data_IF_656212994741
#
_entry.id   IF_656212994741
#
_cell.length_a   1.000
_cell.length_b   1.000
_cell.length_c   1.000
_cell.angle_alpha   90.00
_cell.angle_beta   90.00
_cell.angle_gamma   90.00
#
_symmetry.space_group_name_H-M   'P 1'
#
loop_
_entity.id
_entity.type
_entity.pdbx_description
1 polymer ?
#
# COMPACT_ATOMS: atom_id res chain seq x y z
N UNK A 1 -5.77 9.87 2.28
CA UNK A 1 -5.05 10.03 2.87
C UNK A 1 -3.48 9.81 2.34
N UNK A 2 -2.28 10.90 2.43
CA UNK A 2 -1.06 10.52 1.24
C UNK A 2 -0.53 9.54 1.73
N UNK A 3 0.61 9.16 0.29
CA UNK A 3 0.66 8.05 -0.15
C UNK A 3 2.11 7.54 0.55
N UNK A 4 3.12 8.76 0.79
CA UNK A 4 4.43 9.26 1.68
C UNK A 4 3.48 8.23 3.04
N UNK A 5 2.30 8.18 3.65
CA UNK A 5 2.22 7.75 4.70
C UNK A 5 1.95 5.90 4.25
N UNK A 6 1.00 5.98 3.77
CA UNK A 6 1.39 4.46 3.29
C UNK A 6 2.67 3.82 3.53
N UNK A 7 3.78 4.54 2.52
CA UNK A 7 4.89 3.95 2.18
C UNK A 7 5.50 3.71 3.34
N UNK A 8 5.60 4.99 4.30
CA UNK A 8 5.86 4.72 5.93
C UNK A 8 5.45 3.80 6.79
N UNK A 9 4.30 3.83 6.95
CA UNK A 9 3.71 2.38 7.47
C UNK A 9 4.11 0.87 6.79
N UNK A 10 3.46 0.82 5.77
CA UNK A 10 3.69 -0.53 5.22
C UNK A 10 5.34 -0.62 4.50
N UNK A 11 5.88 -0.06 4.22
CA UNK A 11 7.08 -0.43 3.65
C UNK A 11 8.15 -0.04 4.69
N UNK A 12 8.17 1.05 5.14
CA UNK A 12 9.08 1.22 6.02
C UNK A 12 8.85 0.74 7.90
N UNK A 13 7.89 1.05 8.26
CA UNK A 13 7.41 0.22 9.57
C UNK A 13 7.05 -1.15 9.69
N UNK A 14 6.93 -1.65 8.63
CA UNK A 14 6.57 -3.30 7.97
C UNK A 14 5.00 -3.29 8.98
N UNK A 15 4.12 -2.56 9.04
CA UNK A 15 3.08 -2.85 10.14
C UNK A 15 1.84 -3.93 8.64
N UNK A 16 1.11 -4.62 9.73
CA UNK A 16 0.20 -5.22 9.41
C UNK A 16 -1.19 -4.64 8.40
N UNK A 17 -1.85 -5.56 7.93
CA UNK A 17 -2.87 -4.72 7.19
C UNK A 17 -3.62 -4.20 8.64
N UNK A 18 -3.87 -4.75 9.27
CA UNK A 18 -4.48 -4.34 10.79
C UNK A 18 -4.11 -3.37 11.51
N UNK A 19 -2.49 -3.40 11.93
CA UNK A 19 -1.82 -2.26 12.15
C UNK A 19 -2.46 -0.96 11.47
N UNK A 20 -2.04 -1.37 9.97
CA UNK A 20 -2.64 0.05 9.05
C UNK A 20 -4.17 1.07 9.48
N UNK A 21 -4.82 0.20 9.32
CA UNK A 21 -6.17 0.29 8.87
C UNK A 21 -6.37 0.93 10.59
N UNK A 22 -6.20 0.39 11.59
CA UNK A 22 -6.36 1.03 13.22
C UNK A 22 -5.48 2.10 13.39
N UNK A 23 -4.55 2.32 13.39
CA UNK A 23 -3.35 3.60 13.03
C UNK A 23 -3.66 4.85 12.23
N UNK A 24 -4.87 4.85 11.64
CA UNK A 24 -5.56 5.49 10.33
C UNK A 24 -6.68 5.63 10.81
N UNK A 25 -7.59 4.98 11.44
CA UNK A 25 -8.91 5.23 12.06
C UNK A 25 -9.56 4.95 11.04
N UNK A 26 -9.41 4.35 10.01
CA UNK A 26 -10.00 4.07 8.65
C UNK A 26 -10.85 2.11 8.81
N UNK A 27 -11.70 2.23 8.17
CA UNK A 27 -12.26 1.02 7.68
C UNK A 27 -11.37 0.21 7.21
N UNK A 28 -11.88 -1.36 7.15
CA UNK A 28 -10.96 -2.21 6.35
C UNK A 28 -11.04 -2.26 4.63
N UNK A 29 -12.17 -1.66 4.52
CA UNK A 29 -13.17 -1.52 3.64
C UNK A 29 -12.11 -0.41 2.57
N UNK A 30 -12.07 0.78 3.24
CA UNK A 30 -11.58 2.03 3.30
C UNK A 30 -10.00 1.80 2.91
N UNK A 31 -9.62 1.20 3.46
CA UNK A 31 -7.92 0.66 3.45
C UNK A 31 -7.77 0.05 1.89
N UNK A 32 -8.39 -0.89 1.50
CA UNK A 32 -8.07 -1.95 0.71
C UNK A 32 -8.70 -1.03 -0.92
N UNK A 33 -9.60 -0.33 -0.72
CA UNK A 33 -9.76 0.46 -1.79
C UNK A 33 -8.72 1.48 -2.22
N UNK A 34 -8.16 2.17 -0.90
CA UNK A 34 -6.68 3.48 -1.37
C UNK A 34 -5.61 2.34 -1.36
N UNK A 35 -5.26 0.96 -1.40
CA UNK A 35 -4.02 0.03 -1.47
C UNK A 35 -4.42 0.03 -3.14
N UNK A 36 -5.76 -0.86 -3.87
CA UNK A 36 -6.07 -0.65 -4.82
C UNK A 36 -5.99 0.22 -5.68
N UNK A 37 -6.12 1.24 -5.42
CA UNK A 37 -6.12 2.62 -6.15
C UNK A 37 -4.47 3.01 -6.34
N UNK A 38 -4.01 2.79 -5.37
CA UNK A 38 -2.55 3.52 -4.83
C UNK A 38 -1.73 2.52 -6.08
N UNK A 39 -1.76 1.34 -5.83
CA UNK A 39 -1.25 0.14 -6.72
C UNK A 39 -1.52 0.54 -8.46
N UNK A 40 -2.81 0.70 -8.62
CA UNK A 40 -2.89 1.12 -10.00
C UNK A 40 -2.51 2.29 -10.76
N UNK A 41 -1.97 2.92 -9.60
CA UNK A 41 -1.46 4.69 -10.61
C UNK A 41 -0.23 3.88 -10.80
N UNK A 42 0.35 3.28 -9.61
CA UNK A 42 1.94 3.31 -9.87
C UNK A 42 2.68 2.25 -10.44
N UNK A 43 1.77 1.11 -10.31
CA UNK A 43 2.29 -0.37 -11.16
C UNK A 43 1.61 -0.77 -11.99
N UNK A 44 2.17 -0.60 -13.73
CA UNK A 44 1.31 -1.58 -14.27
C UNK A 44 1.07 -2.59 -14.56
N UNK A 45 0.67 -3.31 -13.45
CA UNK A 45 0.52 -4.60 -13.03
C UNK A 45 -1.56 -4.88 -13.93
N UNK A 46 -1.71 -6.07 -13.94
CA UNK A 46 -2.91 -6.54 -14.07
C UNK A 46 -3.76 -5.81 -12.83
N UNK A 47 -5.01 -5.99 -13.01
CA UNK A 47 -5.92 -5.71 -11.79
C UNK A 47 -6.32 -6.96 -11.05
N UNK A 48 -6.48 -8.26 -11.54
CA UNK A 48 -6.29 -9.32 -10.89
C UNK A 48 -4.92 -9.72 -9.68
N UNK A 49 -3.56 -8.99 -10.63
CA UNK A 49 -2.49 -9.53 -9.16
C UNK A 49 -2.42 -8.13 -8.57
N UNK A 50 -3.21 -6.67 -9.04
CA UNK A 50 -3.05 -6.06 -7.52
C UNK A 50 -4.03 -7.02 -6.32
N UNK A 51 -5.10 -7.12 -7.04
CA UNK A 51 -6.49 -7.77 -6.05
C UNK A 51 -5.79 -9.15 -5.04
N UNK A 52 -5.10 -9.67 -5.77
CA UNK A 52 -4.01 -10.70 -5.01
C UNK A 52 -2.92 -10.22 -4.11
N UNK A 53 -2.49 -8.89 -4.69
CA UNK A 53 -1.35 -8.96 -3.70
C UNK A 53 -2.06 -7.92 -2.40
N UNK A 54 -3.07 -7.34 -2.47
CA UNK A 54 -4.23 -6.65 -1.13
C UNK A 54 -4.31 -7.87 -0.90
N UNK A 55 -5.59 -9.39 -1.03
CA UNK A 55 -5.82 -9.82 -0.22
C UNK A 55 -5.12 -10.75 0.66
N UNK A 56 -3.08 -11.09 0.03
CA UNK A 56 -2.69 -11.34 0.65
C UNK A 56 -2.02 -10.72 1.86
N UNK A 57 -2.21 -9.82 1.53
CA UNK A 57 -1.85 -8.67 2.58
C UNK A 57 -3.11 -8.84 4.08
N UNK A 58 -4.07 -8.68 3.56
CA UNK A 58 -5.34 -8.56 4.03
C UNK A 58 -4.88 -10.23 5.22
N UNK A 59 -4.81 -11.01 4.61
CA UNK A 59 -4.44 -12.40 5.14
C UNK A 59 -3.15 -12.70 6.03
N UNK A 60 -2.58 -11.26 6.06
CA UNK A 60 -0.93 -10.63 6.71
C UNK A 60 -0.05 -11.50 6.06
N UNK A 61 -0.02 -11.80 4.48
CA UNK A 61 0.62 -12.25 3.97
C UNK A 61 1.80 -10.70 3.08
N UNK A 62 2.63 -10.54 4.28
CA UNK A 62 3.26 -9.12 3.93
C UNK A 62 4.48 -8.80 2.38
N UNK A 63 4.49 -10.43 2.24
CA UNK A 63 5.95 -10.34 1.25
C UNK A 63 6.03 -9.41 0.21
N UNK A 64 4.55 -10.30 -1.06
CA UNK A 64 3.92 -9.16 -1.85
C UNK A 64 4.12 -7.83 -2.24
N UNK A 65 2.82 -7.50 -1.18
CA UNK A 65 3.04 -5.83 -0.36
C UNK A 65 4.28 -4.93 -0.59
N UNK A 66 4.84 -5.48 0.27
CA UNK A 66 6.54 -5.19 0.79
C UNK A 66 7.12 -5.46 -0.74
N UNK A 67 7.46 -6.22 -1.27
CA UNK A 67 8.12 -6.14 -2.89
C UNK A 67 7.42 -4.90 -3.82
N UNK A 68 5.78 -5.21 -3.89
CA UNK A 68 5.15 -3.81 -4.62
C UNK A 68 5.67 -2.82 -4.03
N UNK A 69 5.58 -2.09 -2.51
CA UNK A 69 6.46 -1.03 -2.25
C UNK A 69 7.69 -0.42 -2.66
N UNK A 70 8.98 -1.49 -2.42
CA UNK A 70 9.78 -1.11 -2.72
C UNK A 70 9.85 -1.04 -3.76
N UNK A 71 9.71 -1.41 -4.68
CA UNK A 71 9.68 -1.16 -6.67
C UNK A 71 8.63 0.41 -6.69
N UNK A 72 8.28 1.04 -5.84
CA UNK A 72 7.33 2.17 -6.31
C UNK A 72 7.65 2.96 -5.37
N UNK A 73 8.73 2.84 -4.43
CA UNK A 73 8.97 3.53 -2.87
C UNK A 73 9.46 4.89 -3.31
N UNK A 74 10.56 5.15 -4.77
CA UNK A 74 10.89 6.48 -5.26
C UNK A 74 10.16 7.51 -5.51
N UNK A 75 9.33 6.89 -6.54
CA UNK A 75 8.36 7.62 -7.18
C UNK A 75 7.36 8.40 -6.29
N UNK A 76 6.70 7.68 -4.89
CA UNK A 76 6.06 8.45 -4.03
C UNK A 76 6.64 9.32 -3.02
N UNK A 77 8.00 8.83 -3.10
CA UNK A 77 9.15 9.98 -2.66
C UNK A 77 9.08 11.28 -3.44
N UNK A 78 8.80 10.97 -4.57
CA UNK A 78 9.78 12.23 -5.76
C UNK A 78 8.28 13.06 -5.72
N UNK A 79 6.98 12.51 -5.76
CA UNK A 79 5.46 13.17 -6.00
C UNK A 79 5.63 13.71 -4.38
N UNK A 80 5.69 13.55 -3.53
CA UNK A 80 5.57 14.28 -1.94
C UNK A 80 6.76 15.10 -2.32
N UNK A 81 7.82 15.35 -2.46
CA UNK A 81 8.80 16.62 -2.32
C UNK A 81 8.58 17.47 -3.75
N UNK A 82 7.19 16.94 -4.58
CA UNK A 82 7.21 18.06 -5.44
C UNK A 82 6.17 19.07 -5.12
N UNK A 83 5.62 18.88 -3.60
CA UNK A 83 4.18 19.60 -3.32
C UNK A 83 4.69 20.85 -1.93
#
# INVERSE_FOLDING_TARGET
MPDIVLLSKIYYACYTFEEVHVSLGVSKEALTYRLIDLLREYHLELETEIRRVVDEYIDGQNATIHHCFHKIKDQIADDFNQY
#
